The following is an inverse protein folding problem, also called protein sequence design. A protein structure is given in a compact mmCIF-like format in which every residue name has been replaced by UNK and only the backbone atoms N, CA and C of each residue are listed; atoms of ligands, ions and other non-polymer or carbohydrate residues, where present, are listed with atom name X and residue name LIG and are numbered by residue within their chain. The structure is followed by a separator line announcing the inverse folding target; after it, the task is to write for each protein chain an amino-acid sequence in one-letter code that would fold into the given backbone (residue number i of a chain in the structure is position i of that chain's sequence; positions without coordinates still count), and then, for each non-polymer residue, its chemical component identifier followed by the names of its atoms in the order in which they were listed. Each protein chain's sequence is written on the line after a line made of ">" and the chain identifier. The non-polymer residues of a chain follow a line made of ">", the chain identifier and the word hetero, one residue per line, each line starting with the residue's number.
data_IF_369127059956
#
_entry.id   IF_369127059956
#
_cell.length_a   1.000
_cell.length_b   1.000
_cell.length_c   1.000
_cell.angle_alpha   90.00
_cell.angle_beta   90.00
_cell.angle_gamma   90.00
#
_symmetry.space_group_name_H-M   'P 1'
#
loop_
_entity.id
_entity.type
_entity.pdbx_description
1 polymer ?
#
# COMPACT_ATOMS: atom_id res chain seq x y z
N UNK A 1 4.94 4.01 -22.90
CA UNK A 1 6.04 2.89 -21.81
C UNK A 1 6.24 3.64 -20.58
N UNK A 2 5.91 3.42 -19.71
CA UNK A 2 5.92 4.23 -18.05
C UNK A 2 7.66 4.14 -18.01
N UNK A 3 8.09 5.47 -17.73
CA UNK A 3 9.97 5.63 -17.68
C UNK A 3 9.91 5.21 -16.12
N UNK A 4 9.53 6.01 -15.70
CA UNK A 4 9.85 6.17 -14.37
C UNK A 4 9.05 4.99 -13.00
N UNK A 5 9.45 4.29 -12.38
CA UNK A 5 9.41 3.40 -11.53
C UNK A 5 7.80 4.08 -10.43
N UNK A 6 7.49 3.60 -10.26
CA UNK A 6 6.33 3.88 -8.85
C UNK A 6 7.01 2.72 -7.61
N UNK A 7 7.46 3.43 -6.45
CA UNK A 7 7.34 2.99 -4.78
C UNK A 7 6.08 2.73 -4.05
N UNK A 8 6.31 1.27 -3.40
CA UNK A 8 4.90 1.61 -2.73
C UNK A 8 5.50 0.72 -1.34
N UNK A 9 4.68 1.30 -0.49
CA UNK A 9 5.64 1.26 0.84
C UNK A 9 4.36 1.32 2.40
N UNK A 10 4.19 0.13 2.64
CA UNK A 10 2.51 -0.15 3.44
C UNK A 10 2.67 -0.80 4.52
N UNK A 11 2.23 -0.82 6.06
CA UNK A 11 2.05 -1.46 7.11
C UNK A 11 0.44 -1.34 7.05
N UNK A 12 0.57 -2.63 8.00
CA UNK A 12 -1.03 -3.00 8.67
C UNK A 12 -0.83 -3.84 9.90
N UNK A 13 -1.62 -3.26 11.05
CA UNK A 13 -1.39 -3.88 11.81
C UNK A 13 -2.94 -3.86 12.52
N UNK A 14 -3.27 -4.84 13.20
CA UNK A 14 -2.89 -6.29 13.40
C UNK A 14 -2.97 -7.06 12.07
N UNK A 15 -1.90 -7.71 12.00
CA UNK A 15 -2.13 -9.02 10.77
C UNK A 15 -1.92 -9.92 10.51
N UNK A 16 -2.54 -10.86 10.50
CA UNK A 16 -1.90 -12.08 10.23
C UNK A 16 -1.36 -13.05 8.99
N UNK A 17 -1.44 -14.07 8.90
CA UNK A 17 -1.18 -14.89 7.82
C UNK A 17 -2.04 -14.83 6.56
N UNK A 18 -3.39 -14.81 6.66
CA UNK A 18 -4.86 -14.95 5.95
C UNK A 18 -4.34 -13.61 5.04
N UNK A 19 -4.03 -12.11 5.66
CA UNK A 19 -3.75 -11.06 5.13
C UNK A 19 -2.45 -11.20 4.34
N UNK A 20 -1.62 -11.78 4.47
CA UNK A 20 0.06 -12.05 3.81
C UNK A 20 -0.66 -13.17 2.73
N UNK A 21 -1.51 -14.08 2.64
CA UNK A 21 -1.60 -15.07 1.72
C UNK A 21 -2.26 -14.28 0.40
N UNK A 22 -3.70 -13.60 1.14
CA UNK A 22 -4.54 -12.56 0.43
C UNK A 22 -3.80 -11.46 -0.57
N UNK A 23 -2.84 -11.17 -0.02
CA UNK A 23 -2.55 -10.07 -0.54
C UNK A 23 -1.56 -10.57 -1.94
N UNK A 24 -0.92 -11.50 -1.38
CA UNK A 24 0.78 -12.45 -1.86
C UNK A 24 -0.49 -13.21 -3.43
N UNK A 25 -1.29 -13.47 -3.16
CA UNK A 25 -2.27 -14.17 -4.36
C UNK A 25 -2.23 -13.36 -5.44
N UNK A 26 -3.24 -12.00 -4.79
CA UNK A 26 -3.11 -10.79 -6.18
C UNK A 26 -1.96 -10.37 -6.45
N UNK A 27 -0.78 -9.95 -5.52
CA UNK A 27 0.17 -10.03 -5.72
C UNK A 27 1.05 -10.62 -6.82
N UNK A 28 0.72 -12.30 -7.08
CA UNK A 28 1.02 -13.36 -7.94
C UNK A 28 0.40 -13.25 -9.09
N UNK A 29 -0.90 -12.83 -9.14
CA UNK A 29 -1.68 -13.04 -10.40
C UNK A 29 -1.16 -11.68 -11.24
N UNK A 30 -0.74 -10.54 -10.78
CA UNK A 30 -0.11 -9.08 -11.22
C UNK A 30 1.31 -9.78 -11.63
N UNK A 31 1.70 -10.54 -11.45
CA UNK A 31 3.44 -11.31 -11.80
C UNK A 31 4.11 -10.37 -10.32
N UNK A 32 3.65 -9.94 -9.80
CA UNK A 32 4.71 -8.89 -8.95
C UNK A 32 5.61 -10.21 -8.06
N UNK A 33 6.81 -9.80 -7.96
CA UNK A 33 7.45 -10.73 -6.96
C UNK A 33 7.19 -10.50 -5.48
N UNK A 34 7.59 -11.07 -4.69
CA UNK A 34 7.26 -11.42 -3.16
C UNK A 34 7.89 -9.90 -2.58
N UNK A 35 6.88 -8.74 -2.16
CA UNK A 35 7.44 -7.76 -1.71
C UNK A 35 6.63 -7.33 -0.18
N UNK A 36 6.21 -8.64 0.38
CA UNK A 36 5.31 -8.19 1.47
C UNK A 36 6.68 -9.06 2.64
N UNK A 37 6.07 -8.33 3.95
CA UNK A 37 6.91 -9.22 5.19
C UNK A 37 5.70 -9.20 6.49
N UNK A 38 5.67 -10.12 6.72
CA UNK A 38 4.51 -10.18 7.85
C UNK A 38 5.94 -10.80 9.07
N UNK A 39 5.55 -9.33 10.00
CA UNK A 39 6.69 -9.84 11.10
C UNK A 39 5.84 -9.61 12.84
N UNK A 40 5.43 -10.76 12.75
CA UNK A 40 4.47 -10.83 14.32
C UNK A 40 3.08 -10.48 13.49
N UNK A 41 2.62 -9.22 14.47
CA UNK A 41 1.20 -9.18 14.06
C UNK A 41 1.26 -7.86 13.15
N UNK A 42 2.55 -7.43 12.45
CA UNK A 42 2.77 -6.13 11.43
C UNK A 42 3.04 -6.97 10.27
N UNK A 43 1.92 -6.60 9.42
CA UNK A 43 2.21 -6.74 7.63
C UNK A 43 3.26 -5.69 7.11
N UNK A 44 3.70 -5.18 6.32
CA UNK A 44 4.58 -4.82 5.79
C UNK A 44 4.61 -4.63 3.91
N UNK A 45 4.61 -3.92 3.26
CA UNK A 45 4.62 -4.29 1.61
C UNK A 45 5.78 -2.62 1.73
N UNK A 46 6.98 -3.18 0.77
CA UNK A 46 7.79 -2.70 0.36
C UNK A 46 8.00 -3.03 -1.20
N UNK A 47 7.69 -2.23 -2.21
CA UNK A 47 7.97 -2.18 -3.68
C UNK A 47 8.07 -1.28 -4.28
N UNK A 48 9.08 -1.68 -5.51
CA UNK A 48 10.17 -1.04 -6.39
C UNK A 48 9.51 -1.84 -7.76
N UNK A 49 8.79 -1.02 -8.49
CA UNK A 49 8.99 -1.20 -10.01
C UNK A 49 8.09 -0.40 -11.17
N UNK A 50 7.13 -0.99 -12.36
CA UNK A 50 6.80 -0.40 -13.11
C UNK A 50 5.46 0.12 -12.66
N UNK A 51 4.57 -0.74 -12.44
CA UNK A 51 3.46 -0.89 -12.00
C UNK A 51 2.78 -1.66 -10.43
N UNK A 52 2.21 -0.85 -9.56
CA UNK A 52 1.59 -1.84 -8.32
C UNK A 52 -0.13 -1.38 -7.95
N UNK A 53 -0.68 -3.08 -8.13
CA UNK A 53 -1.74 -2.57 -8.29
C UNK A 53 -2.80 -2.85 -7.06
N UNK A 54 -2.61 -1.15 -6.57
CA UNK A 54 -2.83 -0.35 -5.45
C UNK A 54 -4.38 -0.85 -5.27
N UNK A 55 -5.27 -0.85 -5.88
CA UNK A 55 -6.42 -1.03 -5.71
C UNK A 55 -7.11 -2.95 -5.58
N UNK A 56 -6.56 -3.72 -6.24
CA UNK A 56 -7.06 -4.88 -6.30
C UNK A 56 -6.16 -5.36 -4.81
N UNK A 57 -4.66 -4.94 -4.40
CA UNK A 57 -4.40 -5.01 -2.60
C UNK A 57 -5.44 -4.46 -2.06
N UNK A 58 -6.00 -3.34 -1.93
CA UNK A 58 -7.13 -2.73 -1.38
C UNK A 58 -8.68 -3.40 -1.04
N UNK A 59 -9.02 -4.34 -2.03
CA UNK A 59 -10.04 -4.72 -2.23
C UNK A 59 -9.84 -6.54 -1.65
N UNK A 60 -8.67 -6.53 -1.62
CA UNK A 60 -8.22 -7.71 -0.91
C UNK A 60 -8.23 -7.78 0.16
N UNK A 61 -7.84 -6.63 0.79
CA UNK A 61 -7.56 -6.38 2.23
C UNK A 61 -8.75 -5.84 2.94
N UNK A 62 -10.03 -5.47 2.45
CA UNK A 62 -10.86 -4.54 2.93
C UNK A 62 -11.76 -5.68 3.56
N UNK A 63 -12.13 -7.01 3.30
CA UNK A 63 -12.34 -8.03 4.02
C UNK A 63 -11.85 -8.86 4.94
N UNK A 64 -11.07 -8.54 5.15
CA UNK A 64 -9.57 -9.26 6.13
C UNK A 64 -9.65 -7.91 7.58
N UNK A 65 -10.43 -6.54 7.02
CA UNK A 65 -10.00 -5.76 8.37
C UNK A 65 -11.13 -5.52 8.94
N UNK A 66 -10.32 -5.36 10.59
CA UNK A 66 -11.28 -5.50 11.93
C UNK A 66 -11.10 -4.05 12.44
N UNK A 67 -11.94 -4.05 13.79
CA UNK A 67 -11.79 -2.56 14.12
C UNK A 67 -10.62 -2.20 14.98
N UNK A 68 -9.74 -3.16 15.14
CA UNK A 68 -8.22 -2.75 15.47
C UNK A 68 -7.77 -2.38 14.62
N UNK A 69 -7.85 -2.74 13.30
CA UNK A 69 -6.84 -2.36 12.00
C UNK A 69 -6.63 -1.40 11.79
N UNK A 70 -5.11 -0.64 11.62
CA UNK A 70 -4.39 0.75 11.50
C UNK A 70 -3.29 0.26 10.57
N UNK A 71 -2.93 1.14 9.95
CA UNK A 71 -1.52 1.68 9.05
C UNK A 71 -2.46 2.08 7.87
N UNK A 72 -1.33 1.81 6.87
CA UNK A 72 -0.82 2.87 5.85
C UNK A 72 -0.89 2.12 4.70
N UNK A 73 -1.06 2.17 3.22
CA UNK A 73 -0.07 2.06 2.21
C UNK A 73 0.08 3.54 1.35
N UNK A 74 1.34 3.71 0.87
CA UNK A 74 1.94 4.82 -0.02
C UNK A 74 2.13 4.59 -0.97
N UNK A 75 1.84 4.68 -2.34
CA UNK A 75 2.48 4.30 -3.71
C UNK A 75 2.43 5.86 -4.39
N UNK A 76 4.03 5.72 -4.09
CA UNK A 76 4.50 7.42 -5.29
C UNK A 76 4.40 7.01 -6.62
N UNK A 77 4.09 7.46 -7.23
CA UNK A 77 4.21 7.20 -8.85
C UNK A 77 5.16 8.43 -9.10
N UNK A 78 6.59 8.49 -9.24
CA UNK A 78 7.69 9.06 -10.26
C UNK A 78 7.36 9.94 -11.33
N UNK A 79 6.60 9.28 -12.34
CA UNK A 79 6.00 9.92 -13.55
C UNK A 79 5.29 10.86 -13.05
N UNK A 80 4.01 10.86 -12.57
CA UNK A 80 2.96 11.45 -12.49
C UNK A 80 3.51 12.80 -11.45
N UNK A 81 4.24 12.19 -10.83
CA UNK A 81 5.05 12.80 -9.34
C UNK A 81 3.79 12.87 -8.45
N UNK A 82 2.95 12.00 -7.84
CA UNK A 82 1.90 12.36 -7.10
C UNK A 82 2.27 11.24 -5.92
N UNK A 83 1.54 11.53 -4.60
CA UNK A 83 1.79 10.24 -3.91
C UNK A 83 -0.12 10.13 -3.66
N UNK A 84 -0.38 8.81 -3.66
CA UNK A 84 -1.80 7.82 -3.37
C UNK A 84 -1.51 7.16 -1.74
N UNK A 85 -1.97 7.89 -0.91
CA UNK A 85 -2.28 7.30 0.46
C UNK A 85 -2.97 6.40 0.65
N UNK A 86 -3.49 5.20 0.72
CA UNK A 86 -4.64 4.33 1.42
C UNK A 86 -3.93 4.37 2.95
N UNK A 87 -5.11 4.97 4.07
CA UNK A 87 -5.05 5.13 5.31
C UNK A 87 -6.21 3.96 5.95
N UNK A 88 -5.96 3.14 6.48
CA UNK A 88 -6.54 1.69 7.36
C UNK A 88 -7.09 2.85 8.67
N UNK A 89 -8.32 2.40 9.31
CA UNK A 89 -8.97 2.44 10.07
C UNK A 89 -10.18 2.22 10.84
N UNK A 90 -9.88 1.16 11.53
CA UNK A 90 -10.98 0.00 11.53
C UNK A 90 -11.31 -0.57 10.22
N UNK A 91 -12.63 -1.04 9.96
CA UNK A 91 -13.04 -1.51 8.71
C UNK A 91 -12.65 -0.26 7.33
N UNK A 92 -12.64 0.89 7.75
CA UNK A 92 -12.65 2.11 7.21
C UNK A 92 -10.85 2.03 6.25
N UNK A 93 -11.30 2.22 4.97
CA UNK A 93 -10.40 2.49 4.03
C UNK A 93 -10.72 4.14 3.61
N UNK A 94 -9.49 4.89 3.45
CA UNK A 94 -9.80 5.92 3.02
C UNK A 94 -8.27 6.37 1.64
N UNK A 95 -8.73 6.33 0.57
CA UNK A 95 -7.47 6.68 -0.41
C UNK A 95 -7.49 8.42 -0.75
N UNK A 96 -6.48 8.62 -0.77
CA UNK A 96 -6.35 9.98 -1.09
C UNK A 96 -5.01 10.05 -1.95
N UNK A 97 -5.16 10.94 -2.99
CA UNK A 97 -3.48 11.11 -4.32
C UNK A 97 -3.35 12.57 -3.76
N UNK A 98 -2.69 12.82 -3.57
CA UNK A 98 -1.83 14.34 -3.98
C UNK A 98 -0.70 14.38 -5.00
N UNK A 99 -0.35 15.43 -5.55
CA UNK A 99 1.08 16.00 -6.01
C UNK A 99 1.91 16.33 -4.96
N UNK A 100 3.03 15.66 -5.63
CA UNK A 100 4.28 16.22 -4.78
C UNK A 100 4.99 17.52 -5.91
N UNK A 101 4.22 18.50 -5.86
CA UNK A 101 4.82 19.36 -6.64
C UNK A 101 4.43 20.60 -5.27
N UNK A 102 3.84 19.94 -4.32
CA UNK A 102 2.95 20.79 -3.15
C UNK A 102 3.95 20.36 -1.49
N UNK A 103 5.44 19.16 -2.38
CA UNK A 103 5.99 18.63 -0.76
C UNK A 103 7.06 19.54 0.03
N UNK A 104 6.82 20.98 -0.43
CA UNK A 104 7.95 22.08 0.31
C UNK A 104 6.76 22.54 1.56
N UNK A 105 5.48 22.41 1.38
CA UNK A 105 4.31 22.93 2.43
C UNK A 105 4.36 22.07 3.60
N UNK A 106 4.81 21.14 4.10
CA UNK A 106 4.49 19.71 5.21
C UNK A 106 5.45 18.61 5.45
N UNK A 107 6.34 19.58 5.69
CA UNK A 107 7.46 19.39 6.42
C UNK A 107 7.54 20.06 7.74
N UNK A 108 6.68 20.47 8.99
CA UNK A 108 6.84 21.04 9.73
C UNK A 108 5.30 20.69 10.64
N UNK A 109 4.93 19.74 11.39
CA UNK A 109 4.33 19.78 12.68
C UNK A 109 5.74 19.45 13.93
#
# INVERSE_FOLDING_TARGET
>A
MREEPCKTYGHLFPADQHIADAVGAVLSDWNIPECTELEGDIFRISFEGVFFPLDDVLDALRPLLCAESSGKIDLIDMEAWTLTRAAFSGTEITVKTVGLNHVLAYSGH
#
